data_IF_198409563269
#
_entry.id   IF_198409563269
#
_cell.length_a   1.000
_cell.length_b   1.000
_cell.length_c   1.000
_cell.angle_alpha   90.00
_cell.angle_beta   90.00
_cell.angle_gamma   90.00
#
_symmetry.space_group_name_H-M   'P 1'
#
loop_
_entity.id
_entity.type
_entity.pdbx_description
1 polymer ?
#
# COMPACT_ATOMS: atom_id res chain seq x y z
N UNK A 1 8.10 25.93 -1.11
CA UNK A 1 8.68 24.80 -0.31
C UNK A 1 7.73 23.69 -0.23
N UNK A 2 6.62 24.28 0.55
CA UNK A 2 5.37 23.18 -0.05
C UNK A 2 5.27 22.54 -1.12
N UNK A 3 5.56 23.30 -2.46
CA UNK A 3 5.12 23.09 -3.56
C UNK A 3 6.31 21.54 -3.80
N UNK A 4 7.60 22.12 -3.59
CA UNK A 4 8.58 20.72 -3.85
C UNK A 4 7.92 19.80 -3.22
N UNK A 5 7.89 19.78 -1.98
CA UNK A 5 7.20 18.65 -1.44
C UNK A 5 6.37 17.98 -1.99
N UNK A 6 5.49 18.48 -2.31
CA UNK A 6 4.04 18.13 -2.88
C UNK A 6 4.70 17.26 -4.67
N UNK A 7 5.76 17.66 -5.39
CA UNK A 7 6.20 17.38 -6.92
C UNK A 7 6.94 15.88 -6.27
N UNK A 8 7.64 15.98 -4.90
CA UNK A 8 8.32 14.86 -4.47
C UNK A 8 7.54 14.05 -3.80
N UNK A 9 6.22 13.76 -3.03
CA UNK A 9 5.58 13.06 -3.05
C UNK A 9 4.68 12.70 -4.49
N UNK A 10 4.55 13.01 -5.29
CA UNK A 10 4.22 12.88 -6.09
C UNK A 10 4.18 11.50 -7.05
N UNK A 11 5.04 10.98 -7.08
CA UNK A 11 5.82 9.45 -7.37
C UNK A 11 5.16 8.67 -6.74
N UNK A 12 5.64 8.39 -5.55
CA UNK A 12 5.13 7.87 -4.73
C UNK A 12 3.59 7.32 -4.52
N UNK A 13 2.51 8.42 -4.27
CA UNK A 13 1.11 8.87 -4.99
C UNK A 13 0.66 7.88 -6.05
N UNK A 14 1.14 7.62 -7.11
CA UNK A 14 0.96 8.09 -8.36
C UNK A 14 1.50 6.14 -8.68
N UNK A 15 2.51 5.65 -7.83
CA UNK A 15 2.91 4.23 -7.16
C UNK A 15 1.56 3.29 -6.82
N UNK A 16 1.47 3.69 -5.81
CA UNK A 16 0.08 3.96 -4.96
C UNK A 16 -1.25 3.55 -5.88
N UNK A 17 -1.41 4.88 -6.55
CA UNK A 17 -2.61 4.85 -7.16
C UNK A 17 -2.70 3.72 -7.98
N UNK A 18 -1.57 3.44 -8.51
CA UNK A 18 -1.68 2.26 -9.92
C UNK A 18 -1.50 0.69 -9.09
N UNK A 19 -1.51 0.54 -7.79
CA UNK A 19 -1.28 -0.60 -7.18
C UNK A 19 -2.31 -1.02 -7.87
N UNK A 20 -2.91 -2.34 -8.03
CA UNK A 20 -3.91 -3.68 -8.28
C UNK A 20 -4.71 -3.93 -7.01
N UNK A 21 -6.06 -3.82 -7.06
CA UNK A 21 -6.67 -4.64 -6.30
C UNK A 21 -6.75 -6.16 -5.83
N UNK A 22 -6.37 -7.00 -4.75
CA UNK A 22 -6.63 -6.04 -3.55
C UNK A 22 -5.30 -4.97 -2.63
N UNK A 23 -4.28 -5.36 -3.49
CA UNK A 23 -3.22 -5.41 -2.78
C UNK A 23 -3.43 -3.35 -1.98
N UNK A 24 -4.19 -2.25 -2.93
CA UNK A 24 -3.86 -1.32 -2.85
C UNK A 24 -5.15 -1.07 -1.77
N UNK A 25 -6.20 -1.66 -1.61
CA UNK A 25 -7.02 -1.92 -0.71
C UNK A 25 -6.30 -2.33 1.30
N UNK A 26 -6.05 -2.88 0.83
CA UNK A 26 -4.90 -3.74 1.97
C UNK A 26 -3.90 -2.92 2.69
N UNK A 27 -3.42 -2.60 1.82
CA UNK A 27 -2.32 -1.45 2.18
C UNK A 27 -2.55 -0.40 2.73
N UNK A 28 -3.95 0.33 1.96
CA UNK A 28 -4.43 1.57 2.46
C UNK A 28 -5.31 1.15 3.86
N UNK A 29 -5.80 0.47 4.14
CA UNK A 29 -6.34 -0.10 5.35
C UNK A 29 -5.13 -0.17 6.73
N UNK A 30 -4.13 -0.71 6.21
CA UNK A 30 -3.25 -1.06 7.32
C UNK A 30 -1.91 0.60 7.20
N UNK A 31 -1.69 1.53 6.25
CA UNK A 31 -1.13 2.63 6.54
C UNK A 31 -2.11 3.74 7.37
N UNK A 32 -3.16 3.68 6.46
CA UNK A 32 -3.98 5.01 6.73
C UNK A 32 -4.52 4.47 7.84
N UNK A 33 -5.54 3.52 7.57
CA UNK A 33 -6.58 3.16 8.49
C UNK A 33 -6.23 2.43 9.72
N UNK A 34 -4.87 2.25 9.96
CA UNK A 34 -4.16 1.54 11.21
C UNK A 34 -4.95 0.25 11.06
N UNK A 35 -5.52 -0.38 10.95
CA UNK A 35 -6.33 -1.58 10.98
C UNK A 35 -5.12 -2.84 11.28
N UNK A 36 -5.35 -3.45 12.17
CA UNK A 36 -4.71 -5.13 12.49
C UNK A 36 -4.97 -5.71 10.87
N UNK A 37 -4.41 -6.78 11.27
CA UNK A 37 -4.28 -7.57 9.76
C UNK A 37 -5.52 -8.97 10.01
N UNK A 38 -5.82 -8.82 11.35
CA UNK A 38 -7.28 -9.94 11.49
C UNK A 38 -8.61 -9.09 11.29
N UNK A 39 -8.06 -7.68 11.71
CA UNK A 39 -9.85 -6.86 10.98
C UNK A 39 -9.94 -6.39 9.40
N UNK A 40 -8.21 -6.24 8.74
CA UNK A 40 -8.23 -6.53 7.59
C UNK A 40 -8.75 -7.62 6.49
N UNK A 41 -8.44 -8.89 7.35
CA UNK A 41 -9.02 -10.14 6.70
C UNK A 41 -9.73 -10.38 6.84
N UNK A 42 -11.16 -9.97 8.18
CA UNK A 42 -12.28 -10.10 8.25
C UNK A 42 -12.78 -9.23 7.06
N UNK A 43 -12.67 -8.00 7.01
CA UNK A 43 -13.43 -7.38 5.72
C UNK A 43 -13.28 -8.06 4.43
N UNK A 44 -12.87 -8.87 4.06
CA UNK A 44 -12.05 -9.48 2.58
C UNK A 44 -13.08 -11.03 2.72
N UNK A 45 -13.59 -11.43 4.21
CA UNK A 45 -13.70 -12.90 4.50
C UNK A 45 -12.63 -13.74 4.16
N UNK A 46 -11.30 -13.28 4.73
CA UNK A 46 -10.41 -13.93 4.36
C UNK A 46 -9.90 -13.88 6.00
N UNK A 47 -8.04 -14.95 5.96
CA UNK A 47 -7.40 -14.69 7.32
C UNK A 47 -6.55 -13.42 7.70
N UNK A 48 -6.26 -13.52 9.10
CA UNK A 48 -4.94 -12.43 9.33
C UNK A 48 -3.79 -12.86 8.23
N UNK A 49 -4.13 -13.74 8.13
CA UNK A 49 -2.15 -14.26 7.30
C UNK A 49 -2.65 -13.82 6.11
N UNK A 50 -3.47 -13.79 5.60
CA UNK A 50 -3.80 -13.94 4.02
C UNK A 50 -3.38 -12.32 4.04
N UNK A 51 -4.38 -11.26 4.56
CA UNK A 51 -3.92 -9.67 5.36
C UNK A 51 -2.15 -9.60 5.73
N UNK A 52 -1.81 -10.50 6.21
CA UNK A 52 -0.41 -9.74 6.55
C UNK A 52 0.28 -10.18 5.18
N UNK A 53 0.51 -11.31 4.38
CA UNK A 53 0.93 -11.81 2.88
C UNK A 53 0.55 -10.80 2.02
N UNK A 54 -0.71 -10.56 2.30
CA UNK A 54 -1.10 -9.28 0.94
C UNK A 54 0.02 -8.30 1.13
N UNK A 55 -1.07 -7.56 2.19
CA UNK A 55 0.24 -6.22 2.55
C UNK A 55 1.71 -6.50 2.32
N UNK A 56 2.92 -7.46 2.47
CA UNK A 56 3.93 -7.25 2.21
C UNK A 56 4.25 -7.21 0.94
N UNK A 57 2.80 -7.97 -0.27
CA UNK A 57 3.49 -8.28 -1.22
C UNK A 57 3.05 -6.78 -1.81
N UNK A 58 2.17 -5.90 -1.51
CA UNK A 58 2.01 -4.44 -2.02
C UNK A 58 3.11 -3.51 -1.41
N UNK A 59 3.52 -4.11 -0.65
CA UNK A 59 5.21 -3.23 0.08
C UNK A 59 5.99 -3.32 -1.30
N UNK A 60 6.32 -4.80 -1.63
CA UNK A 60 7.31 -4.91 -2.47
C UNK A 60 6.94 -4.52 -3.64
N UNK A 61 5.77 -4.38 -4.05
CA UNK A 61 5.71 -3.96 -5.42
C UNK A 61 5.91 -2.74 -5.34
N UNK A 62 5.59 -1.39 -4.08
CA UNK A 62 6.24 -0.45 -4.40
C UNK A 62 7.22 0.41 -4.27
N UNK A 63 8.16 -1.30 -3.52
CA UNK A 63 9.32 -0.81 -3.54
C UNK A 63 10.42 -0.74 -4.22
N UNK A 64 9.91 -1.76 -5.05
CA UNK A 64 10.43 -2.05 -6.58
C UNK A 64 10.40 -1.12 -6.95
N UNK A 65 8.79 -1.00 -7.94
CA UNK A 65 8.68 0.37 -8.54
C UNK A 65 9.16 1.86 -8.38
N UNK A 66 9.54 1.72 -7.21
CA UNK A 66 10.62 3.21 -6.38
C UNK A 66 11.82 3.18 -6.87
N UNK A 67 12.44 2.05 -6.58
CA UNK A 67 13.62 1.81 -7.35
C UNK A 67 14.10 1.94 -8.68
N UNK A 68 13.10 1.88 -9.17
CA UNK A 68 13.08 1.97 -11.15
C UNK A 68 13.52 3.35 -10.93
N UNK A 69 12.39 3.96 -10.26
CA UNK A 69 12.68 5.63 -10.76
C UNK A 69 13.89 6.13 -10.02
N UNK A 70 14.67 5.55 -9.46
CA UNK A 70 16.53 6.19 -9.68
C UNK A 70 16.97 5.28 -10.16
#
# INVERSE_FOLDING_TARGET
>A
EAFLQQEQAMPIHRLFHDLPEPYKEVFSLRIFGQLSFGDIGSLFGRTANWACVTYHRARQKIQSEMEELQ
#
